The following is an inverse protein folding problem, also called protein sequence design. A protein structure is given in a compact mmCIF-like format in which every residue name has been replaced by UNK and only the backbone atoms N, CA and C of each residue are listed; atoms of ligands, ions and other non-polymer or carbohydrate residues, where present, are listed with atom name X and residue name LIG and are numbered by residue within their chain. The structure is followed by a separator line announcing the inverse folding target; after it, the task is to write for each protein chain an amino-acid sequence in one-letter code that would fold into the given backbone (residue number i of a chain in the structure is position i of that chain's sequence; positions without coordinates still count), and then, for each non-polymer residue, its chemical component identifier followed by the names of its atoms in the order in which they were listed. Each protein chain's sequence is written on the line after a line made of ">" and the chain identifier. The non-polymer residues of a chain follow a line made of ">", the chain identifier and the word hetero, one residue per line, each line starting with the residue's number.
data_IF_152183186938
#
_entry.id   IF_152183186938
#
_cell.length_a   1.000
_cell.length_b   1.000
_cell.length_c   1.000
_cell.angle_alpha   90.00
_cell.angle_beta   90.00
_cell.angle_gamma   90.00
#
_symmetry.space_group_name_H-M   'P 1'
#
loop_
_entity.id
_entity.type
_entity.pdbx_description
1 polymer ?
#
# COMPACT_ATOMS: atom_id res chain seq x y z
N UNK A 1 7.49 -6.11 3.01
CA UNK A 1 7.22 -5.72 4.41
C UNK A 1 8.36 -6.15 5.42
N UNK A 2 8.40 -5.72 6.44
CA UNK A 2 9.51 -6.57 7.90
C UNK A 2 7.68 -7.09 8.61
N UNK A 3 8.54 -8.60 8.64
CA UNK A 3 7.81 -9.34 10.18
C UNK A 3 8.92 -9.24 10.92
N UNK A 4 8.28 -9.74 12.22
CA UNK A 4 9.23 -9.89 13.61
C UNK A 4 8.67 -11.34 14.47
N UNK A 5 9.18 -11.85 14.93
CA UNK A 5 8.89 -13.29 15.16
C UNK A 5 8.55 -12.31 16.97
N UNK A 6 6.90 -13.73 17.03
CA UNK A 6 5.83 -13.18 18.25
C UNK A 6 6.94 -15.05 19.27
N UNK A 7 7.07 -14.18 20.12
CA UNK A 7 7.26 -15.28 21.04
C UNK A 7 8.71 -15.77 21.09
N UNK A 8 9.08 -17.31 21.79
CA UNK A 8 10.72 -17.09 22.45
C UNK A 8 11.21 -17.59 20.95
N UNK A 9 11.64 -17.08 20.34
CA UNK A 9 12.15 -17.14 18.84
C UNK A 9 13.36 -16.42 19.35
N UNK A 10 14.67 -17.83 18.64
CA UNK A 10 15.98 -16.98 18.62
C UNK A 10 15.85 -16.50 17.44
N UNK A 11 15.39 -17.10 16.46
CA UNK A 11 16.35 -16.51 14.88
C UNK A 11 15.15 -16.97 14.11
N UNK A 12 14.80 -15.80 12.96
CA UNK A 12 14.10 -15.73 11.73
C UNK A 12 14.98 -16.45 10.70
N UNK A 13 16.02 -16.79 10.75
CA UNK A 13 16.62 -17.17 9.33
C UNK A 13 16.38 -18.54 9.06
N UNK A 14 15.78 -18.50 7.57
CA UNK A 14 15.45 -19.78 6.80
C UNK A 14 13.82 -20.21 7.68
N UNK A 15 13.60 -19.09 7.91
CA UNK A 15 11.95 -18.87 8.70
C UNK A 15 11.05 -19.07 7.04
N UNK A 16 10.21 -19.39 7.08
CA UNK A 16 9.10 -19.01 6.38
C UNK A 16 7.48 -18.79 7.43
N UNK A 17 7.54 -17.29 6.86
CA UNK A 17 5.80 -16.78 6.98
C UNK A 17 5.04 -17.51 6.77
N UNK A 18 4.34 -18.17 7.55
CA UNK A 18 2.74 -18.42 6.87
C UNK A 18 1.81 -17.93 6.77
N UNK A 19 0.89 -18.27 5.99
CA UNK A 19 -0.05 -17.51 5.47
C UNK A 19 -1.15 -16.62 6.94
N UNK A 20 -0.64 -15.20 6.30
CA UNK A 20 -0.92 -14.48 7.27
C UNK A 20 -2.16 -13.16 6.78
N UNK A 21 -2.92 -13.17 7.68
CA UNK A 21 -4.27 -11.81 6.98
C UNK A 21 -3.66 -10.53 7.14
N UNK A 22 -3.15 -9.63 6.57
CA UNK A 22 -3.26 -8.21 6.70
C UNK A 22 -4.56 -7.37 6.00
N UNK A 23 -4.70 -7.33 7.80
CA UNK A 23 -6.03 -6.12 8.00
C UNK A 23 -6.05 -4.73 8.18
N UNK A 24 -7.24 -4.14 7.65
CA UNK A 24 -7.59 -2.79 7.77
C UNK A 24 -8.33 -2.53 9.24
N UNK A 25 -8.08 -1.11 9.31
CA UNK A 25 -9.14 -0.58 10.76
C UNK A 25 -10.45 -0.85 11.02
N UNK A 26 -11.03 -1.83 10.10
CA UNK A 26 -11.66 -1.96 9.90
C UNK A 26 -12.08 -3.32 10.26
N UNK A 27 -11.16 -4.05 10.56
CA UNK A 27 -10.78 -5.52 10.90
C UNK A 27 -11.11 -6.36 9.42
N UNK A 28 -11.24 -5.94 8.45
CA UNK A 28 -11.51 -7.09 7.62
C UNK A 28 -9.75 -7.08 6.57
N UNK A 29 -10.05 -8.31 6.41
CA UNK A 29 -8.48 -8.97 5.72
C UNK A 29 -9.06 -8.38 4.24
N UNK A 30 -7.41 -7.66 3.86
CA UNK A 30 -7.24 -7.04 2.44
C UNK A 30 -6.07 -7.59 1.39
N UNK A 31 -5.16 -8.39 2.34
CA UNK A 31 -4.20 -8.83 1.88
C UNK A 31 -3.67 -9.92 2.50
N UNK A 32 -3.36 -10.87 1.60
CA UNK A 32 -2.52 -12.23 2.44
C UNK A 32 -1.07 -11.91 2.29
N UNK A 33 -0.15 -11.99 3.72
CA UNK A 33 1.40 -12.49 3.35
C UNK A 33 1.81 -13.75 3.51
N UNK A 34 2.60 -14.25 2.47
CA UNK A 34 3.33 -15.53 2.88
C UNK A 34 4.71 -15.79 2.34
N UNK A 35 5.49 -16.33 2.67
CA UNK A 35 6.94 -16.73 2.06
C UNK A 35 7.96 -16.78 2.94
N UNK A 36 9.03 -16.93 2.22
CA UNK A 36 10.43 -17.27 3.01
C UNK A 36 10.58 -15.70 3.43
N UNK A 37 11.15 -15.82 4.51
CA UNK A 37 11.83 -14.91 5.39
C UNK A 37 13.52 -14.49 5.46
N UNK A 38 13.79 -13.16 4.89
CA UNK A 38 15.56 -13.32 4.27
C UNK A 38 15.69 -12.06 5.77
N UNK A 39 16.45 -12.33 6.25
CA UNK A 39 16.79 -11.41 7.42
C UNK A 39 18.73 -11.03 7.04
N UNK A 40 18.87 -10.13 7.00
CA UNK A 40 20.30 -9.13 7.03
C UNK A 40 21.22 -9.70 8.14
N UNK A 41 20.79 -10.56 9.03
CA UNK A 41 21.60 -10.28 10.09
C UNK A 41 22.41 -11.76 10.32
N UNK A 42 23.65 -12.14 10.80
CA UNK A 42 24.07 -13.43 10.69
C UNK A 42 24.61 -13.54 12.39
N UNK A 43 24.49 -14.49 13.11
CA UNK A 43 25.56 -14.64 13.96
C UNK A 43 26.80 -15.79 14.07
N UNK A 44 28.10 -15.18 14.09
CA UNK A 44 29.39 -16.16 14.34
C UNK A 44 29.57 -16.43 15.76
N UNK A 45 29.87 -17.33 15.93
CA UNK A 45 29.90 -17.81 17.60
C UNK A 45 31.32 -18.28 17.47
N UNK A 46 32.11 -17.76 18.21
CA UNK A 46 33.56 -17.86 17.98
C UNK A 46 34.15 -18.06 19.46
N UNK A 47 35.31 -18.31 19.57
CA UNK A 47 35.34 -18.72 20.96
C UNK A 47 36.13 -17.60 21.89
N UNK A 48 36.43 -16.29 20.90
CA UNK A 48 36.49 -14.98 20.95
C UNK A 48 35.75 -14.14 20.71
N UNK A 49 34.47 -13.24 21.53
CA UNK A 49 33.44 -12.13 21.96
C UNK A 49 32.82 -12.14 20.42
N UNK A 50 31.26 -13.30 20.39
CA UNK A 50 30.45 -13.07 19.72
C UNK A 50 29.83 -11.87 19.46
N UNK A 51 30.11 -11.33 17.60
CA UNK A 51 29.99 -10.30 16.76
C UNK A 51 28.43 -10.54 16.62
N UNK A 52 27.50 -10.04 17.33
CA UNK A 52 26.18 -10.02 16.66
C UNK A 52 25.78 -8.24 15.73
N UNK A 53 25.77 -8.95 14.23
CA UNK A 53 25.67 -7.75 13.43
C UNK A 53 23.85 -7.97 13.20
N UNK A 54 23.11 -7.00 13.58
CA UNK A 54 21.63 -7.01 13.37
C UNK A 54 20.47 -8.15 14.38
N UNK A 55 19.29 -7.63 14.50
CA UNK A 55 18.45 -8.71 14.95
C UNK A 55 17.60 -9.43 14.03
N UNK A 56 18.21 -10.95 15.17
CA UNK A 56 17.75 -12.16 14.40
C UNK A 56 16.32 -12.31 14.10
N UNK A 57 15.57 -11.73 15.20
CA UNK A 57 14.04 -11.63 15.25
C UNK A 57 13.10 -11.03 14.10
N UNK A 58 13.33 -10.14 13.13
CA UNK A 58 13.20 -9.46 12.73
C UNK A 58 14.16 -9.48 11.26
N UNK A 59 12.88 -9.79 10.37
CA UNK A 59 13.28 -10.16 8.72
C UNK A 59 12.15 -9.78 7.81
N UNK A 60 12.70 -9.73 6.46
CA UNK A 60 12.16 -8.71 5.30
C UNK A 60 11.44 -9.51 4.99
N UNK A 61 10.24 -9.64 4.05
CA UNK A 61 9.43 -10.83 3.40
C UNK A 61 9.40 -9.96 1.79
N UNK A 62 10.63 -10.19 0.41
CA UNK A 62 9.78 -9.51 -0.52
C UNK A 62 8.87 -9.94 -1.57
N UNK A 63 8.06 -8.89 -2.08
CA UNK A 63 6.68 -9.35 -2.84
C UNK A 63 5.83 -10.06 -1.79
N UNK A 64 6.12 -9.88 -0.27
CA UNK A 64 5.10 -10.86 0.63
C UNK A 64 3.58 -10.90 0.67
N UNK A 65 2.65 -9.77 0.23
CA UNK A 65 2.00 -9.74 0.34
C UNK A 65 0.80 -9.74 -1.28
N UNK A 66 -0.11 -10.70 -1.33
CA UNK A 66 -0.91 -10.75 -2.25
C UNK A 66 -2.15 -9.87 -2.20
N UNK A 67 -2.38 -9.35 -2.80
CA UNK A 67 -3.86 -8.42 -2.82
C UNK A 67 -5.00 -9.47 -3.09
N UNK A 68 -5.78 -9.80 -2.02
CA UNK A 68 -6.69 -10.84 -2.01
C UNK A 68 -8.02 -9.91 -2.05
N UNK A 69 -8.03 -8.85 -1.12
CA UNK A 69 -9.53 -7.88 -1.64
C UNK A 69 -8.79 -6.33 -2.22
N UNK A 70 -9.21 -6.27 -3.09
CA UNK A 70 -9.26 -4.83 -3.06
C UNK A 70 -10.14 -3.89 -2.94
N UNK A 71 -9.95 -3.14 -2.17
CA UNK A 71 -10.71 -2.08 -1.74
C UNK A 71 -12.06 -1.81 -2.75
N UNK A 72 -13.01 -1.83 -2.56
CA UNK A 72 -14.12 -1.82 -3.58
C UNK A 72 -14.47 0.35 -3.48
N UNK A 73 -13.88 0.51 -4.43
CA UNK A 73 -13.66 1.85 -4.69
C UNK A 73 -15.27 1.47 -5.76
N UNK A 74 -16.41 2.25 -5.33
CA UNK A 74 -17.43 1.92 -5.77
C UNK A 74 -17.63 3.39 -6.59
N UNK A 75 -16.74 3.14 -7.76
CA UNK A 75 -16.63 4.46 -8.32
C UNK A 75 -18.42 4.79 -9.09
N UNK A 76 -19.10 3.43 -9.08
CA UNK A 76 -20.46 3.62 -9.86
C UNK A 76 -21.42 3.94 -8.65
N UNK A 77 -21.14 4.17 -7.45
CA UNK A 77 -22.00 4.39 -6.26
C UNK A 77 -22.29 6.28 -5.67
N UNK A 78 -21.43 6.82 -6.55
CA UNK A 78 -20.94 8.21 -6.22
C UNK A 78 -21.62 8.90 -7.78
N UNK A 79 -22.78 9.82 -7.45
CA UNK A 79 -23.50 10.01 -8.28
C UNK A 79 -22.82 11.84 -8.93
N UNK A 80 -21.28 11.67 -8.22
CA UNK A 80 -20.25 12.51 -8.87
C UNK A 80 -18.56 12.11 -8.88
N UNK A 81 -18.23 12.43 -9.82
CA UNK A 81 -16.36 11.77 -10.46
C UNK A 81 -15.44 13.19 -9.97
N UNK A 82 -14.73 13.24 -9.05
CA UNK A 82 -13.67 14.01 -8.68
C UNK A 82 -12.86 13.90 -9.48
N UNK A 83 -12.49 14.56 -10.42
CA UNK A 83 -11.40 14.64 -11.34
C UNK A 83 -10.17 15.74 -11.17
N UNK A 84 -8.27 15.23 -10.43
CA UNK A 84 -7.73 16.42 -10.11
C UNK A 84 -6.91 16.28 -11.17
N UNK A 85 -6.00 17.56 -11.31
CA UNK A 85 -5.15 17.85 -12.09
C UNK A 85 -3.57 17.53 -11.21
N UNK A 86 -2.84 16.86 -11.96
CA UNK A 86 -1.72 16.66 -11.41
C UNK A 86 -0.94 18.12 -11.22
N UNK A 87 -1.11 19.07 -11.86
CA UNK A 87 -0.51 20.23 -11.52
C UNK A 87 -1.57 21.47 -11.86
N UNK A 88 -1.81 21.86 -10.87
CA UNK A 88 -2.81 23.02 -10.21
C UNK A 88 -2.40 24.55 -11.19
N UNK A 89 -3.60 23.95 -12.35
CA UNK A 89 -4.06 25.60 -13.23
C UNK A 89 -5.33 25.72 -13.17
N UNK A 90 -6.21 27.03 -12.88
CA UNK A 90 -7.49 27.17 -13.11
C UNK A 90 -7.49 27.34 -14.13
N UNK A 91 -6.74 27.74 -15.52
CA UNK A 91 -7.57 27.96 -16.98
C UNK A 91 -7.46 26.88 -17.31
N UNK A 92 -6.29 25.88 -17.19
CA UNK A 92 -6.55 24.09 -17.68
C UNK A 92 -7.83 23.41 -17.00
N UNK A 93 -8.34 23.81 -16.10
CA UNK A 93 -9.19 23.07 -15.35
C UNK A 93 -10.36 23.98 -15.75
N UNK A 94 -10.39 25.10 -15.79
CA UNK A 94 -11.93 25.23 -17.01
C UNK A 94 -12.12 25.40 -17.93
N UNK A 95 -10.68 24.91 -18.97
CA UNK A 95 -11.13 24.45 -20.29
C UNK A 95 -11.78 23.21 -20.28
N UNK A 96 -10.99 22.14 -19.23
CA UNK A 96 -11.28 20.53 -19.12
C UNK A 96 -12.93 20.95 -19.04
N UNK A 97 -13.17 21.35 -17.56
CA UNK A 97 -15.14 21.44 -17.43
C UNK A 97 -15.62 21.94 -18.84
N UNK A 98 -15.62 22.95 -19.37
CA UNK A 98 -15.78 23.16 -20.47
C UNK A 98 -15.75 22.10 -21.51
N UNK A 99 -14.60 21.75 -21.85
CA UNK A 99 -14.81 20.56 -22.83
C UNK A 99 -16.20 19.39 -22.74
N UNK A 100 -15.76 18.80 -21.75
CA UNK A 100 -16.84 17.84 -21.12
C UNK A 100 -18.09 18.60 -21.33
N UNK A 101 -18.58 20.14 -20.63
CA UNK A 101 -20.23 20.08 -20.74
C UNK A 101 -20.22 19.88 -22.64
N UNK A 102 -19.22 20.69 -23.20
CA UNK A 102 -19.23 20.96 -24.69
C UNK A 102 -20.11 19.37 -25.27
N UNK A 103 -19.38 18.57 -24.90
CA UNK A 103 -19.24 17.06 -25.62
C UNK A 103 -20.49 16.40 -24.62
N UNK A 104 -21.29 16.54 -23.23
CA UNK A 104 -21.75 15.92 -22.95
C UNK A 104 -23.08 16.62 -23.50
N UNK A 105 -23.07 17.65 -24.05
CA UNK A 105 -24.02 19.12 -24.39
C UNK A 105 -25.13 19.28 -23.08
N UNK A 106 -24.27 19.26 -22.16
CA UNK A 106 -25.63 19.26 -20.82
C UNK A 106 -24.56 20.26 -19.85
N UNK A 107 -24.68 20.83 -18.39
CA UNK A 107 -23.54 20.86 -17.25
C UNK A 107 -23.91 19.75 -16.72
N UNK A 108 -22.83 18.97 -17.18
CA UNK A 108 -22.45 17.51 -16.05
C UNK A 108 -21.09 17.94 -15.36
N UNK A 109 -20.96 18.99 -15.71
CA UNK A 109 -19.13 19.18 -14.80
C UNK A 109 -19.07 20.38 -14.22
N UNK A 110 -18.63 20.52 -13.17
CA UNK A 110 -18.64 21.60 -12.12
C UNK A 110 -16.98 21.82 -11.70
N UNK A 111 -16.20 23.13 -11.85
CA UNK A 111 -15.67 23.95 -11.49
C UNK A 111 -15.62 23.69 -10.08
N UNK A 112 -14.69 23.01 -9.14
CA UNK A 112 -14.52 23.10 -7.78
C UNK A 112 -13.25 23.99 -7.03
N UNK A 113 -11.95 23.71 -7.73
CA UNK A 113 -10.93 24.45 -7.25
C UNK A 113 -9.84 24.23 -8.67
N UNK A 114 -8.39 25.15 -8.53
CA UNK A 114 -7.85 25.13 -9.55
C UNK A 114 -7.18 23.90 -10.09
N UNK A 115 -7.49 23.13 -8.96
CA UNK A 115 -6.56 21.66 -9.56
C UNK A 115 -7.58 19.99 -9.63
N UNK A 116 -8.81 21.12 -8.91
CA UNK A 116 -10.15 20.04 -8.36
C UNK A 116 -11.64 20.13 -9.48
N UNK A 117 -12.28 18.99 -10.11
CA UNK A 117 -13.62 19.75 -10.78
C UNK A 117 -14.36 18.17 -10.84
N UNK A 118 -16.05 18.40 -10.51
CA UNK A 118 -16.58 16.95 -10.19
C UNK A 118 -17.27 17.37 -11.51
#
# INVERSE_FOLDING_TARGET
>A
MTVSSLGDSKSLQGGTLLMTPLKGPDNKTYAVAQGPISIGGFRVQGAARGVQKNHLTVGRISNGALVEKEIKYDFNVKDEIILALKKTDFTTASRITKAINDDMKDQVAFLVDGGRFV
#
